data_IF_154499420385
#
_entry.id   IF_154499420385
#
_cell.length_a   1.000
_cell.length_b   1.000
_cell.length_c   1.000
_cell.angle_alpha   90.00
_cell.angle_beta   90.00
_cell.angle_gamma   90.00
#
_symmetry.space_group_name_H-M   'P 1'
#
loop_
_entity.id
_entity.type
_entity.pdbx_description
1 polymer ?
#
# COMPACT_ATOMS: atom_id res chain seq x y z
N UNK A 1 11.42 -17.16 -2.40
CA UNK A 1 10.11 -17.61 -1.10
C UNK A 1 10.58 -16.51 -0.16
N UNK A 2 9.32 -15.65 0.57
CA UNK A 2 9.92 -14.22 1.01
C UNK A 2 9.47 -15.25 2.47
N UNK A 3 10.51 -15.32 3.55
CA UNK A 3 10.14 -15.53 5.05
C UNK A 3 9.62 -14.15 5.69
N UNK A 4 9.39 -14.10 6.83
CA UNK A 4 9.22 -13.10 8.18
C UNK A 4 10.25 -11.75 8.16
N UNK A 5 11.56 -12.40 7.94
CA UNK A 5 12.53 -11.43 7.89
C UNK A 5 12.34 -10.86 6.96
N UNK A 6 11.72 -10.98 5.57
CA UNK A 6 11.84 -9.93 4.46
C UNK A 6 10.40 -9.05 4.52
N UNK A 7 9.59 -8.98 5.49
CA UNK A 7 8.83 -8.34 5.47
C UNK A 7 9.12 -7.39 5.77
N UNK A 8 8.60 -5.82 5.15
CA UNK A 8 9.09 -4.58 5.69
C UNK A 8 8.07 -3.67 6.19
N UNK A 9 8.23 -3.09 7.22
CA UNK A 9 7.23 -2.54 8.55
C UNK A 9 7.46 -0.84 8.24
N UNK A 10 6.38 -0.37 7.81
CA UNK A 10 6.17 1.47 8.22
C UNK A 10 5.69 1.64 9.09
N UNK A 11 6.02 2.49 9.78
CA UNK A 11 5.50 3.13 11.33
C UNK A 11 4.47 3.89 10.89
N UNK A 12 2.92 3.80 11.23
CA UNK A 12 1.70 4.75 11.24
C UNK A 12 1.93 5.46 12.17
N UNK A 13 1.95 6.52 11.71
CA UNK A 13 2.02 7.98 12.30
C UNK A 13 0.33 8.68 12.61
N UNK A 14 0.06 9.20 13.87
CA UNK A 14 -1.10 10.00 13.40
C UNK A 14 -1.69 10.54 12.55
N UNK A 15 -0.72 11.52 11.59
CA UNK A 15 -1.13 12.76 10.90
C UNK A 15 -1.47 12.02 9.42
N UNK A 16 -0.46 10.65 8.92
CA UNK A 16 -0.98 9.66 7.77
C UNK A 16 -2.08 9.26 8.09
N UNK A 17 -2.52 9.07 9.04
CA UNK A 17 -3.81 8.30 9.81
C UNK A 17 -5.04 9.19 9.82
N UNK A 18 -4.83 10.59 10.08
CA UNK A 18 -6.08 11.69 10.20
C UNK A 18 -6.29 12.14 8.33
N UNK A 19 -4.87 12.17 7.77
CA UNK A 19 -4.93 12.81 6.18
C UNK A 19 -5.74 11.48 5.55
N UNK A 20 -5.42 10.18 5.53
CA UNK A 20 -6.13 8.97 4.65
C UNK A 20 -7.50 9.19 5.25
N UNK A 21 -7.75 9.22 6.68
CA UNK A 21 -9.02 9.46 6.80
C UNK A 21 -9.79 10.81 5.97
N UNK A 22 -9.51 11.85 6.25
CA UNK A 22 -9.68 13.24 5.38
C UNK A 22 -10.26 12.92 3.94
N UNK A 23 -9.29 11.78 3.20
CA UNK A 23 -8.82 11.55 1.90
C UNK A 23 -10.39 10.95 1.35
N UNK A 24 -10.52 9.73 2.29
CA UNK A 24 -11.24 8.73 2.69
C UNK A 24 -12.80 9.12 2.70
N UNK A 25 -13.29 10.59 3.54
CA UNK A 25 -14.48 10.78 3.50
C UNK A 25 -14.88 12.00 2.81
N UNK A 26 -13.52 12.33 1.35
CA UNK A 26 -14.36 12.80 0.30
C UNK A 26 -14.13 11.46 -0.81
N UNK A 27 -13.54 10.64 -0.66
CA UNK A 27 -13.58 9.76 -1.47
C UNK A 27 -14.65 8.77 -1.60
N UNK A 28 -15.71 8.43 -0.11
CA UNK A 28 -16.28 7.30 0.25
C UNK A 28 -17.95 8.13 -0.49
N UNK A 29 -18.37 9.04 -0.95
CA UNK A 29 -19.35 9.38 -1.94
C UNK A 29 -19.28 8.91 -3.30
N UNK A 30 -18.18 8.54 -4.04
CA UNK A 30 -17.92 8.11 -5.34
C UNK A 30 -17.55 7.11 -5.32
N UNK A 31 -17.09 5.88 -3.96
CA UNK A 31 -16.35 4.99 -4.30
C UNK A 31 -17.42 3.77 -5.12
N UNK A 32 -17.12 2.96 -5.73
CA UNK A 32 -18.34 1.97 -6.17
C UNK A 32 -17.54 1.02 -4.86
N UNK A 33 -19.13 0.88 -3.85
CA UNK A 33 -19.01 -0.22 -2.80
C UNK A 33 -18.98 -1.72 -3.19
N UNK A 34 -18.21 -2.38 -2.90
CA UNK A 34 -17.98 -4.13 -3.11
C UNK A 34 -19.29 -4.29 -2.58
N UNK A 35 -19.82 -4.62 -2.90
CA UNK A 35 -21.12 -5.86 -2.20
C UNK A 35 -19.94 -7.19 -1.66
N UNK A 36 -20.07 -7.72 -0.36
CA UNK A 36 -19.78 -8.96 0.38
C UNK A 36 -19.29 -8.86 1.53
N UNK A 37 -18.25 -9.70 1.90
CA UNK A 37 -17.49 -10.01 3.03
C UNK A 37 -17.60 -9.07 4.18
N UNK A 38 -19.03 -8.71 4.52
CA UNK A 38 -19.17 -8.18 5.80
C UNK A 38 -18.46 -6.25 5.77
N UNK A 39 -18.15 -5.98 4.21
CA UNK A 39 -17.93 -4.43 4.34
C UNK A 39 -19.35 -3.98 4.63
N UNK A 40 -19.43 -3.22 5.74
CA UNK A 40 -20.16 -2.06 6.26
C UNK A 40 -19.74 -0.64 5.78
N UNK A 41 -20.43 0.13 5.04
CA UNK A 41 -19.92 1.01 4.12
C UNK A 41 -20.87 2.00 4.91
N UNK A 42 -21.36 2.14 5.82
CA UNK A 42 -22.13 3.25 6.64
C UNK A 42 -21.75 3.49 7.79
N UNK A 43 -20.73 2.68 8.60
CA UNK A 43 -20.34 3.25 10.08
C UNK A 43 -18.60 3.04 10.00
N UNK A 44 -17.57 3.65 10.75
CA UNK A 44 -16.46 3.35 11.19
C UNK A 44 -16.29 1.91 11.47
N UNK A 45 -15.37 1.22 10.64
CA UNK A 45 -14.91 -0.13 10.95
C UNK A 45 -14.69 -0.44 12.00
N UNK A 46 -14.37 -1.46 13.11
CA UNK A 46 -13.92 -2.01 14.16
C UNK A 46 -12.60 -1.64 13.94
N UNK A 47 -11.73 -2.00 12.79
CA UNK A 47 -10.04 -1.86 12.67
C UNK A 47 -9.89 0.03 12.98
N UNK A 48 -10.80 0.55 11.98
CA UNK A 48 -10.62 1.92 11.93
C UNK A 48 -10.83 2.49 13.23
N UNK A 49 -11.47 2.06 14.05
CA UNK A 49 -12.03 2.51 15.36
C UNK A 49 -10.47 1.96 16.66
N UNK A 50 -10.15 1.11 16.36
CA UNK A 50 -8.87 0.66 16.95
C UNK A 50 -7.28 1.25 16.73
N UNK A 51 -7.64 1.35 15.17
CA UNK A 51 -6.33 2.27 15.10
C UNK A 51 -6.18 3.59 15.37
N UNK A 52 -7.45 4.47 15.19
CA UNK A 52 -7.88 5.33 16.19
C UNK A 52 -7.29 5.75 17.20
N UNK A 53 -7.72 4.59 18.35
CA UNK A 53 -8.07 4.59 19.76
C UNK A 53 -6.24 4.47 20.00
N UNK A 54 -5.51 3.24 19.10
CA UNK A 54 -3.82 3.51 19.59
C UNK A 54 -3.06 4.64 19.26
N UNK A 55 -3.62 5.48 18.29
CA UNK A 55 -2.65 6.48 17.87
C UNK A 55 -3.01 7.60 18.46
N UNK A 56 -4.62 8.08 18.93
CA UNK A 56 -5.13 8.89 19.25
C UNK A 56 -6.49 8.66 20.19
N UNK A 57 -5.94 8.34 21.28
CA UNK A 57 -7.30 7.86 22.13
C UNK A 57 -8.19 9.08 22.80
N UNK A 58 -7.41 9.65 22.51
CA UNK A 58 -8.55 11.18 23.09
C UNK A 58 -9.36 11.69 21.64
N UNK A 59 -9.04 11.17 20.70
CA UNK A 59 -10.01 11.88 18.84
C UNK A 59 -11.23 11.18 19.52
N UNK A 60 -12.41 11.86 18.73
CA UNK A 60 -13.50 11.32 18.61
C UNK A 60 -13.97 10.25 17.60
N UNK A 61 -14.45 9.04 17.94
CA UNK A 61 -14.28 8.41 17.44
C UNK A 61 -15.79 8.28 15.91
N UNK A 62 -16.56 9.36 16.37
CA UNK A 62 -17.06 10.09 15.33
C UNK A 62 -17.05 10.75 14.37
N UNK A 63 -15.32 11.07 14.00
CA UNK A 63 -14.65 11.92 12.86
C UNK A 63 -14.19 10.68 11.96
N UNK A 64 -14.55 9.59 12.10
CA UNK A 64 -14.11 8.31 11.17
C UNK A 64 -14.65 8.30 10.09
N UNK A 65 -14.38 8.26 8.91
CA UNK A 65 -14.82 7.71 7.91
C UNK A 65 -15.64 6.30 7.47
N UNK A 66 -16.49 6.33 6.60
CA UNK A 66 -17.06 4.92 6.70
C UNK A 66 -16.26 3.73 6.31
N UNK A 67 -16.45 2.77 6.62
CA UNK A 67 -15.82 1.77 5.88
C UNK A 67 -13.98 1.49 5.73
N UNK A 68 -13.59 1.01 5.37
CA UNK A 68 -12.16 0.15 5.08
C UNK A 68 -11.10 0.55 4.13
N UNK A 69 -11.96 2.54 3.48
CA UNK A 69 -11.18 3.33 2.70
C UNK A 69 -9.95 3.94 3.10
N UNK A 70 -10.28 4.31 4.05
CA UNK A 70 -8.94 4.84 4.46
C UNK A 70 -7.67 3.97 4.87
N UNK A 71 -7.82 2.51 5.28
CA UNK A 71 -6.93 1.62 5.31
C UNK A 71 -5.96 1.96 4.17
N UNK A 72 -7.39 1.61 3.15
CA UNK A 72 -6.57 1.54 1.77
C UNK A 72 -5.75 2.19 1.74
N UNK A 73 -6.37 3.97 1.64
CA UNK A 73 -5.62 5.10 1.20
C UNK A 73 -4.30 5.16 2.12
N UNK A 74 -4.30 4.80 3.44
CA UNK A 74 -3.48 4.89 4.40
C UNK A 74 -2.27 4.30 3.77
N UNK A 75 -2.45 2.82 3.35
CA UNK A 75 -1.06 1.68 2.66
C UNK A 75 -0.75 2.37 1.46
N UNK A 76 -1.14 2.74 0.60
CA UNK A 76 -0.93 3.75 -1.08
C UNK A 76 -0.09 4.83 0.06
N UNK A 77 -0.47 5.63 0.82
CA UNK A 77 0.23 7.13 0.99
C UNK A 77 1.63 6.79 1.42
N UNK A 78 1.51 5.43 2.50
CA UNK A 78 2.89 5.37 3.02
C UNK A 78 3.92 4.52 2.21
N UNK A 79 3.19 3.71 1.27
CA UNK A 79 4.19 2.88 -0.15
C UNK A 79 4.53 4.23 -0.58
N UNK A 80 3.82 5.16 -1.24
CA UNK A 80 4.75 6.29 -1.58
C UNK A 80 5.12 7.03 -1.02
N UNK A 81 5.41 7.63 0.05
CA UNK A 81 6.33 8.17 1.03
C UNK A 81 7.47 7.48 0.90
N UNK A 82 7.41 5.98 1.17
CA UNK A 82 8.43 4.96 1.23
C UNK A 82 9.35 5.56 0.41
N UNK A 83 8.55 4.75 -0.86
CA UNK A 83 8.96 5.01 -2.41
C UNK A 83 9.75 6.37 -2.27
N UNK A 84 9.44 7.23 -2.32
CA UNK A 84 9.84 9.05 -2.67
C UNK A 84 10.90 9.05 -1.59
N UNK A 85 11.05 8.27 -0.61
CA UNK A 85 12.42 8.53 0.31
C UNK A 85 13.66 7.56 0.11
N UNK A 86 12.93 6.26 -0.41
CA UNK A 86 14.02 5.92 -0.91
C UNK A 86 14.70 6.52 -2.58
N UNK A 87 14.00 6.98 -3.46
CA UNK A 87 14.58 7.52 -4.40
C UNK A 87 15.47 8.77 -4.09
N UNK A 88 14.81 9.95 -3.05
CA UNK A 88 15.75 10.59 -2.85
C UNK A 88 16.84 10.14 -2.19
N UNK A 89 17.01 9.17 -0.89
CA UNK A 89 18.23 8.02 -0.94
C UNK A 89 19.09 8.09 -2.06
N UNK A 90 18.85 7.47 -3.01
CA UNK A 90 19.79 7.28 -4.52
C UNK A 90 20.23 8.20 -4.73
N UNK A 91 19.29 9.37 -5.09
CA UNK A 91 19.92 10.76 -5.39
C UNK A 91 21.22 11.22 -4.63
N UNK A 92 21.16 11.02 -3.09
CA UNK A 92 22.10 11.50 -2.27
C UNK A 92 23.53 10.58 -2.58
N UNK A 93 22.99 9.35 -2.28
CA UNK A 93 24.22 7.84 -2.72
C UNK A 93 24.79 8.67 -4.16
N UNK A 94 24.39 8.60 -5.50
CA UNK A 94 24.66 9.14 -6.67
C UNK A 94 25.87 10.25 -6.64
N UNK A 95 24.98 11.19 -5.88
CA UNK A 95 25.76 12.84 -5.75
C UNK A 95 26.90 12.84 -4.87
N UNK A 96 27.24 11.81 -3.99
CA UNK A 96 28.30 11.30 -2.79
C UNK A 96 29.19 10.31 -3.72
N UNK A 97 29.14 9.72 -4.63
CA UNK A 97 30.45 8.68 -5.55
C UNK A 97 30.80 10.03 -6.18
N UNK A 98 29.97 10.62 -7.08
CA UNK A 98 30.24 11.66 -7.96
C UNK A 98 31.44 12.83 -6.89
N UNK A 99 31.23 13.23 -5.77
CA UNK A 99 32.03 14.28 -5.24
C UNK A 99 33.01 13.05 -5.32
N UNK A 100 33.02 11.92 -4.24
CA UNK A 100 34.78 11.35 -3.93
C UNK A 100 35.19 11.15 -5.07
N UNK A 101 34.81 10.63 -6.47
CA UNK A 101 35.50 10.69 -8.08
C UNK A 101 35.45 12.00 -8.66
N UNK A 102 35.57 12.87 -7.79
CA UNK A 102 35.85 14.42 -8.37
C UNK A 102 34.89 14.59 -9.97
N UNK A 103 34.00 14.23 -10.11
CA UNK A 103 33.01 14.23 -11.11
C UNK A 103 31.84 15.11 -11.14
N UNK A 104 32.10 15.88 -11.91
CA UNK A 104 30.90 17.11 -11.44
C UNK A 104 29.55 17.02 -11.40
N UNK A 105 28.34 16.86 -10.91
CA UNK A 105 27.36 16.57 -10.59
C UNK A 105 26.37 17.70 -11.09
N UNK A 106 25.63 17.88 -11.61
CA UNK A 106 24.94 18.99 -12.00
C UNK A 106 23.53 18.56 -11.54
N UNK A 107 23.09 17.84 -11.59
CA UNK A 107 21.25 17.53 -11.54
C UNK A 107 20.93 17.61 -10.22
N UNK A 108 19.88 18.46 -10.19
CA UNK A 108 19.35 18.93 -8.90
C UNK A 108 18.35 18.03 -7.89
N UNK A 109 17.90 17.53 -7.00
CA UNK A 109 17.11 16.71 -6.23
C UNK A 109 15.84 16.59 -7.23
N UNK A 110 15.50 17.62 -7.58
CA UNK A 110 14.24 17.90 -8.23
C UNK A 110 13.81 17.51 -9.60
N UNK A 111 14.86 17.45 -10.39
CA UNK A 111 14.74 17.08 -12.20
C UNK A 111 15.11 15.42 -11.77
N UNK A 112 15.94 14.91 -11.02
CA UNK A 112 16.26 13.66 -10.73
C UNK A 112 14.91 13.13 -10.23
N UNK A 113 14.08 13.42 -9.54
CA UNK A 113 12.67 13.30 -8.67
C UNK A 113 11.87 13.37 -10.20
N UNK A 114 11.91 14.12 -11.53
CA UNK A 114 11.02 14.36 -12.12
C UNK A 114 11.51 13.47 -13.39
N UNK A 115 12.98 12.92 -13.33
CA UNK A 115 13.55 11.66 -14.47
C UNK A 115 12.59 10.56 -13.65
N UNK A 116 12.30 10.24 -12.32
CA UNK A 116 12.17 8.90 -12.17
C UNK A 116 10.58 8.49 -12.96
N UNK A 117 10.00 9.43 -13.11
CA UNK A 117 8.59 9.53 -13.72
C UNK A 117 7.80 8.66 -12.95
N UNK A 118 8.09 8.40 -11.39
CA UNK A 118 7.25 8.22 -10.37
C UNK A 118 5.69 8.72 -9.88
N UNK A 119 4.95 8.48 -9.91
CA UNK A 119 3.54 9.22 -9.57
C UNK A 119 2.39 8.51 -8.80
N UNK A 120 1.79 9.10 -8.20
CA UNK A 120 1.04 8.32 -6.66
C UNK A 120 -0.16 9.13 -8.07
N UNK A 121 -1.39 8.11 -8.10
CA UNK A 121 -2.67 8.11 -8.63
C UNK A 121 -3.78 7.95 -7.40
N UNK A 122 -3.76 9.21 -6.60
CA UNK A 122 -4.97 9.22 -6.16
C UNK A 122 -5.74 10.04 -6.86
N UNK A 123 -7.37 8.73 -6.91
CA UNK A 123 -8.62 9.41 -7.46
C UNK A 123 -9.53 9.53 -6.71
N UNK A 124 -10.38 10.49 -6.72
CA UNK A 124 -11.24 10.77 -5.88
C UNK A 124 -12.55 11.03 -7.68
N UNK A 125 -13.60 10.43 -7.19
CA UNK A 125 -15.11 10.89 -8.12
C UNK A 125 -14.77 10.50 -9.11
N UNK A 126 -13.79 10.03 -9.77
CA UNK A 126 -13.60 9.28 -11.06
C UNK A 126 -12.67 7.90 -11.52
N UNK A 127 -12.73 6.86 -12.03
CA UNK A 127 -12.02 5.87 -12.89
C UNK A 127 -10.39 5.84 -12.32
N UNK A 128 -10.33 4.99 -11.24
CA UNK A 128 -8.74 5.35 -11.06
C UNK A 128 -7.66 3.94 -12.12
N UNK A 129 -8.67 3.68 -12.96
CA UNK A 129 -8.09 2.66 -14.21
C UNK A 129 -7.01 1.50 -13.44
N UNK A 130 -7.64 1.39 -12.48
CA UNK A 130 -6.71 -0.05 -11.38
C UNK A 130 -5.18 -0.36 -10.83
N UNK A 131 -4.49 0.99 -11.04
CA UNK A 131 -3.51 1.62 -10.33
C UNK A 131 -3.42 2.63 -9.08
N UNK A 132 -2.60 2.06 -8.05
CA UNK A 132 -2.40 3.62 -7.28
C UNK A 132 -0.83 3.95 -7.61
N UNK A 133 -0.29 3.26 -7.74
CA UNK A 133 1.30 4.09 -8.21
C UNK A 133 1.70 3.73 -9.58
N UNK A 134 2.28 4.59 -10.57
CA UNK A 134 2.91 4.43 -11.44
C UNK A 134 4.47 4.78 -11.74
N UNK A 135 5.08 3.84 -12.23
CA UNK A 135 6.78 4.20 -12.50
C UNK A 135 6.83 3.90 -13.97
N UNK A 136 7.59 5.27 -14.85
CA UNK A 136 7.18 5.11 -16.04
C UNK A 136 6.14 4.18 -17.03
N UNK A 137 5.89 3.14 -17.53
CA UNK A 137 4.79 2.47 -18.15
C UNK A 137 4.29 1.20 -17.11
N UNK A 138 5.18 0.97 -15.76
CA UNK A 138 5.05 -0.05 -15.00
C UNK A 138 3.69 0.88 -13.60
N UNK A 139 2.26 -0.39 -13.88
CA UNK A 139 1.71 0.34 -13.18
C UNK A 139 1.82 -0.82 -12.02
N UNK A 140 1.59 -0.24 -10.73
CA UNK A 140 1.39 -0.93 -9.29
C UNK A 140 -0.17 -0.95 -8.32
N UNK A 141 -0.56 -1.93 -8.00
CA UNK A 141 -1.74 -1.75 -7.15
C UNK A 141 -1.17 -2.20 -5.78
N UNK A 142 -2.09 -1.49 -4.87
CA UNK A 142 -1.15 -1.56 -3.39
C UNK A 142 -3.20 -2.27 -2.92
N UNK A 143 -2.84 -3.70 -2.11
CA UNK A 143 -3.72 -4.16 -1.70
C UNK A 143 -3.80 -3.96 -0.03
N UNK A 144 -4.45 -3.88 0.28
CA UNK A 144 -4.33 -3.79 1.92
C UNK A 144 -5.47 -5.14 2.56
N UNK A 145 -5.50 -5.90 3.78
CA UNK A 145 -6.30 -6.90 4.63
C UNK A 145 -7.39 -5.66 5.27
N UNK A 146 -8.13 -4.57 4.72
CA UNK A 146 -9.23 -3.71 5.75
C UNK A 146 -9.59 -4.49 6.35
N UNK A 147 -9.93 -5.52 6.96
CA UNK A 147 -11.19 -5.90 7.76
C UNK A 147 -10.34 -7.07 9.11
N UNK A 148 -8.92 -7.05 8.76
CA UNK A 148 -8.40 -7.28 9.80
C UNK A 148 -6.91 -6.57 10.03
N UNK A 149 -6.76 -6.19 11.75
CA UNK A 149 -5.81 -5.80 12.32
C UNK A 149 -4.58 -7.26 12.82
N UNK A 150 -3.61 -7.49 12.21
CA UNK A 150 -2.25 -8.44 12.99
C UNK A 150 -1.79 -8.51 14.24
N UNK A 151 -1.92 -9.17 15.01
CA UNK A 151 -0.95 -8.97 16.26
C UNK A 151 -0.07 -9.48 16.31
N UNK A 152 0.06 -10.88 15.61
CA UNK A 152 1.20 -12.41 15.68
C UNK A 152 1.82 -12.12 13.69
N UNK A 153 2.68 -11.18 13.63
CA UNK A 153 3.33 -11.09 12.20
C UNK A 153 3.57 -12.64 11.12
N UNK A 154 3.42 -13.62 12.54
CA UNK A 154 3.85 -14.74 11.52
C UNK A 154 2.68 -15.03 11.04
N UNK A 155 1.49 -14.65 11.33
CA UNK A 155 0.13 -15.09 10.85
C UNK A 155 0.30 -14.58 9.56
N UNK A 156 1.24 -13.67 8.50
CA UNK A 156 1.24 -13.45 7.32
C UNK A 156 1.32 -14.15 6.45
N UNK A 157 2.25 -14.79 6.86
CA UNK A 157 2.66 -15.90 6.06
C UNK A 157 2.02 -16.52 5.40
N UNK A 158 0.84 -16.68 5.95
CA UNK A 158 -0.20 -18.16 5.86
C UNK A 158 -1.46 -17.56 5.00
N UNK A 159 -1.27 -15.99 5.01
CA UNK A 159 -2.35 -14.94 4.40
C UNK A 159 -1.82 -15.36 2.59
N UNK A 160 -3.23 -14.47 1.89
CA UNK A 160 -2.70 -14.48 0.45
C UNK A 160 -2.72 -13.21 -0.39
N UNK A 161 -2.02 -12.87 -0.86
CA UNK A 161 -2.65 -11.49 -1.70
C UNK A 161 -3.73 -12.15 -3.01
N UNK A 162 -4.73 -11.35 -2.87
CA UNK A 162 -5.90 -10.86 -3.39
C UNK A 162 -6.45 -9.84 -3.79
N UNK A 163 -6.49 -10.31 -5.31
CA UNK A 163 -7.23 -8.91 -6.15
C UNK A 163 -8.53 -9.57 -6.36
N UNK A 164 -9.72 -8.99 -6.71
CA UNK A 164 -10.86 -8.81 -7.09
C UNK A 164 -10.86 -9.30 -8.18
N UNK A 165 -11.62 -10.50 -8.74
CA UNK A 165 -11.59 -10.79 -10.33
C UNK A 165 -11.90 -9.89 -10.84
N UNK A 166 -13.25 -9.47 -11.07
CA UNK A 166 -13.57 -8.58 -11.81
C UNK A 166 -12.86 -6.68 -11.89
N UNK A 167 -12.19 -6.48 -10.78
CA UNK A 167 -10.87 -5.90 -10.55
C UNK A 167 -10.00 -6.48 -11.78
N UNK A 168 -9.47 -7.25 -11.31
CA UNK A 168 -8.31 -7.96 -12.58
C UNK A 168 -8.89 -8.20 -13.67
N UNK A 169 -10.23 -8.41 -14.39
CA UNK A 169 -10.29 -8.86 -15.79
C UNK A 169 -10.49 -7.26 -16.77
N UNK A 170 -10.67 -6.21 -15.36
CA UNK A 170 -11.00 -5.07 -16.51
C UNK A 170 -9.89 -4.01 -15.93
N UNK A 171 -9.11 -3.73 -15.06
CA UNK A 171 -8.44 -3.12 -14.95
C UNK A 171 -6.86 -4.14 -14.66
N UNK A 172 -5.87 -4.44 -14.83
CA UNK A 172 -4.85 -5.50 -14.31
C UNK A 172 -3.61 -4.62 -14.91
N UNK A 173 -3.21 -4.13 -13.92
CA UNK A 173 -1.95 -3.47 -12.83
C UNK A 173 -0.59 -4.37 -13.37
N UNK A 174 0.69 -4.30 -13.48
CA UNK A 174 1.59 -5.15 -14.03
C UNK A 174 2.13 -5.79 -12.74
N UNK A 175 1.97 -5.09 -11.47
CA UNK A 175 2.60 -5.28 -9.98
C UNK A 175 1.42 -5.04 -9.07
N UNK A 176 1.37 -6.38 -7.98
CA UNK A 176 0.90 -6.07 -6.97
C UNK A 176 1.05 -6.03 -5.75
N UNK A 177 1.21 -5.35 -4.62
CA UNK A 177 1.64 -5.33 -3.52
C UNK A 177 0.57 -5.81 -2.67
N UNK A 178 1.24 -6.20 -1.72
CA UNK A 178 0.39 -7.20 -0.94
C UNK A 178 0.94 -6.52 0.53
N UNK A 179 0.35 -5.98 1.70
CA UNK A 179 0.25 -5.30 2.97
C UNK A 179 -0.98 -5.72 3.75
N UNK A 180 -0.88 -5.75 5.55
CA UNK A 180 -1.66 -5.47 6.52
C UNK A 180 -1.08 -4.68 7.69
N UNK A 181 -2.07 -4.12 8.10
CA UNK A 181 -1.93 -3.66 9.29
C UNK A 181 -1.29 -4.27 11.07
N UNK A 182 -0.71 -4.24 11.35
CA UNK A 182 0.25 -5.14 12.80
C UNK A 182 -0.12 -3.89 13.74
N UNK A 183 -0.83 -4.99 14.75
CA UNK A 183 -0.46 -4.09 16.03
C UNK A 183 0.19 -4.51 17.16
N UNK A 184 1.55 -4.04 17.29
CA UNK A 184 2.27 -4.78 18.58
C UNK A 184 3.14 -4.06 19.67
N UNK A 185 3.31 -4.17 20.43
CA UNK A 185 3.88 -4.15 21.77
C UNK A 185 4.45 -2.86 21.25
N UNK A 186 5.23 -2.34 19.84
CA UNK A 186 5.94 -1.71 19.48
C UNK A 186 5.37 -0.42 18.45
N UNK A 187 4.33 -0.87 18.72
CA UNK A 187 3.12 0.63 18.11
C UNK A 187 2.14 -0.31 16.86
N UNK A 188 1.85 0.81 16.24
CA UNK A 188 0.94 0.07 14.76
C UNK A 188 2.17 0.44 13.34
N UNK A 189 2.12 -0.47 13.08
CA UNK A 189 3.03 -0.58 11.13
C UNK A 189 1.87 -1.20 10.44
N UNK A 190 2.33 -0.61 8.84
CA UNK A 190 1.96 -1.62 7.82
C UNK A 190 2.80 -2.09 7.04
N UNK A 191 2.80 -3.57 7.68
CA UNK A 191 3.61 -4.80 7.05
C UNK A 191 3.03 -4.95 5.59
N UNK A 192 4.36 -3.96 4.95
CA UNK A 192 4.86 -5.09 3.06
C UNK A 192 5.27 -6.44 2.81
N UNK A 193 4.50 -7.32 2.63
CA UNK A 193 4.47 -8.74 2.73
C UNK A 193 5.34 -9.28 1.68
N UNK A 194 5.48 -8.07 0.32
CA UNK A 194 6.06 -8.57 -0.81
C UNK A 194 5.08 -7.86 -1.79
N UNK A 195 5.35 -8.74 -3.09
CA UNK A 195 4.86 -8.07 -4.32
C UNK A 195 4.54 -9.32 -5.09
N UNK A 196 3.65 -9.36 -6.38
CA UNK A 196 3.90 -10.59 -7.47
C UNK A 196 3.50 -9.48 -8.07
N UNK A 197 4.57 -9.95 -9.70
CA UNK A 197 3.48 -9.80 -10.89
C UNK A 197 2.46 -10.13 -11.54
N UNK A 198 1.36 -9.59 -12.17
CA UNK A 198 0.53 -10.07 -12.55
C UNK A 198 0.32 -11.32 -13.05
N UNK A 199 0.98 -12.04 -13.93
CA UNK A 199 0.98 -13.34 -14.60
C UNK A 199 1.67 -14.36 -13.12
N UNK A 200 1.96 -14.06 -12.16
CA UNK A 200 1.90 -14.88 -11.31
C UNK A 200 0.88 -15.12 -9.84
N UNK A 201 -0.42 -14.38 -10.21
CA UNK A 201 -1.32 -14.57 -9.60
C UNK A 201 -2.56 -15.53 -10.58
N UNK A 202 -2.68 -16.79 -9.76
CA UNK A 202 -3.93 -17.71 -9.82
C UNK A 202 -4.89 -17.18 -9.75
N UNK A 203 -6.33 -17.72 -10.42
CA UNK A 203 -7.61 -17.33 -10.45
C UNK A 203 -8.14 -18.68 -8.91
N UNK A 204 -8.66 -18.15 -7.75
CA UNK A 204 -9.40 -19.13 -6.82
C UNK A 204 -10.53 -18.69 -6.84
N UNK A 205 -11.29 -19.36 -7.79
CA UNK A 205 -12.61 -19.40 -7.82
C UNK A 205 -13.63 -20.27 -6.60
N UNK A 206 -12.59 -20.85 -5.36
CA UNK A 206 -13.57 -21.20 -4.05
C UNK A 206 -13.81 -20.38 -3.32
N UNK A 207 -13.53 -18.89 -3.37
CA UNK A 207 -13.39 -17.90 -2.73
C UNK A 207 -14.57 -17.68 -2.86
N UNK A 208 -15.63 -17.03 -1.41
CA UNK A 208 -16.85 -16.52 -1.55
C UNK A 208 -17.09 -15.60 -2.78
N UNK A 209 -15.75 -14.77 -2.68
CA UNK A 209 -15.95 -13.51 -3.71
C UNK A 209 -14.65 -14.13 -5.09
N UNK A 210 -14.94 -14.67 -6.36
CA UNK A 210 -13.33 -15.36 -7.02
C UNK A 210 -12.21 -14.39 -6.88
N UNK A 211 -11.21 -14.82 -6.72
CA UNK A 211 -9.88 -13.63 -6.31
C UNK A 211 -9.05 -14.18 -7.39
N UNK A 212 -7.81 -13.18 -8.26
CA UNK A 212 -6.75 -13.67 -8.76
C UNK A 212 -5.91 -13.63 -7.21
N UNK A 213 -5.11 -14.67 -6.81
CA UNK A 213 -4.57 -15.04 -5.67
C UNK A 213 -2.72 -15.67 -6.06
N UNK A 214 -1.95 -15.10 -4.92
CA UNK A 214 -0.74 -15.56 -4.81
C UNK A 214 -0.69 -15.81 -3.32
N UNK A 215 0.07 -17.15 -2.72
CA UNK A 215 0.46 -16.65 -1.21
C UNK A 215 1.50 -15.98 -1.10
N UNK A 216 1.19 -15.56 0.06
CA UNK A 216 2.23 -14.71 1.04
C UNK A 216 3.67 -15.01 1.05
N UNK A 217 4.03 -16.13 0.86
CA UNK A 217 4.92 -17.02 1.06
C UNK A 217 5.64 -17.43 -0.13
N UNK A 218 4.69 -17.03 -1.26
CA UNK A 218 5.80 -17.04 -2.40
C UNK A 218 5.66 -15.89 -3.41
N UNK A 219 5.51 -14.36 -2.53
CA UNK A 219 5.87 -13.24 -3.38
C UNK A 219 7.34 -13.24 -3.23
N UNK A 220 7.80 -11.91 -3.91
CA UNK A 220 9.12 -11.42 -4.20
C UNK A 220 9.06 -10.37 -2.77
N UNK A 221 10.40 -10.03 -2.20
CA UNK A 221 10.43 -9.28 -1.39
C UNK A 221 10.33 -7.87 -1.92
N UNK A 222 10.35 -6.89 -0.80
CA UNK A 222 9.42 -5.24 -1.36
C UNK A 222 10.86 -4.26 -1.45
N UNK A 223 12.18 -5.04 -0.93
CA UNK A 223 13.27 -4.44 -1.11
C UNK A 223 13.57 -4.92 -3.07
N UNK A 224 13.73 -5.99 -3.10
CA UNK A 224 13.82 -6.11 -4.73
C UNK A 224 12.48 -5.40 -5.45
N UNK A 225 12.18 -5.07 -5.15
CA UNK A 225 10.52 -4.52 -5.90
C UNK A 225 11.45 -2.77 -6.11
N UNK A 226 11.91 -2.54 -5.04
CA UNK A 226 13.07 -1.19 -5.00
C UNK A 226 13.90 -0.94 -5.88
N UNK A 227 14.80 -1.72 -5.47
CA UNK A 227 16.39 -2.13 -6.32
C UNK A 227 15.51 -2.44 -7.69
N UNK A 228 14.75 -2.98 -8.18
CA UNK A 228 14.71 -3.39 -9.30
C UNK A 228 13.96 -2.31 -10.40
N UNK A 229 13.06 -1.61 -9.45
CA UNK A 229 11.62 -1.13 -10.26
C UNK A 229 12.45 0.72 -10.02
N UNK A 230 12.43 1.44 -9.11
CA UNK A 230 13.53 2.36 -8.77
C UNK A 230 14.79 2.85 -8.20
#
# INVERSE_FOLDING_TARGET
MVNQNDFYCIRISPEAFITANYLAKIRNPYEFQRNGHLYSYDEPTYQMQTILQALMPTYPPAELSKGNTAIGILSEMLIFDDLTKYLQHRYFEIRQKHFQNQIPYTLTLQQFMIEQSCCYHLVIGSYDNGCDIRKNDISIDIKCYGNKIIENIDEITNLNLLVDKRQFDNFKANIYIQTFILNNNNGLFLVVAGYAESDKLALNSNFPNPAYCCSVSNLSSYELLKNSIF
#
